data_IF_338216735981
#
_entry.id   IF_338216735981
#
_cell.length_a   1.000
_cell.length_b   1.000
_cell.length_c   1.000
_cell.angle_alpha   90.00
_cell.angle_beta   90.00
_cell.angle_gamma   90.00
#
_symmetry.space_group_name_H-M   'P 1'
#
loop_
_entity.id
_entity.type
_entity.pdbx_description
1 polymer ?
#
# COMPACT_ATOMS: atom_id res chain seq x y z
N UNK A 1 -22.69 -5.49 39.35
CA UNK A 1 -22.57 -5.38 38.43
C UNK A 1 -20.87 -4.61 38.13
N UNK A 2 -20.27 -4.50 39.28
CA UNK A 2 -18.68 -3.52 39.12
C UNK A 2 -17.90 -4.17 39.34
N UNK A 3 -17.74 -5.44 39.56
CA UNK A 3 -16.51 -6.54 39.34
C UNK A 3 -16.64 -6.79 38.08
N UNK A 4 -16.95 -7.35 36.68
CA UNK A 4 -17.17 -7.89 36.02
C UNK A 4 -16.20 -6.65 35.19
N UNK A 5 -16.59 -5.18 34.95
CA UNK A 5 -15.90 -3.94 34.26
C UNK A 5 -14.39 -3.89 35.01
N UNK A 6 -14.11 -3.69 36.36
CA UNK A 6 -12.99 -3.51 36.26
C UNK A 6 -11.84 -4.89 35.70
N UNK A 7 -12.63 -6.29 35.46
CA UNK A 7 -11.76 -7.42 35.51
C UNK A 7 -11.15 -7.34 33.85
N UNK A 8 -11.84 -6.55 33.17
CA UNK A 8 -12.03 -6.50 31.55
C UNK A 8 -11.20 -5.29 31.17
N UNK A 9 -11.43 -4.22 32.34
CA UNK A 9 -10.31 -3.33 31.87
C UNK A 9 -8.86 -3.37 32.39
N UNK A 10 -8.55 -4.52 33.56
CA UNK A 10 -6.72 -5.08 33.31
C UNK A 10 -6.75 -5.79 32.82
N UNK A 11 -8.01 -6.63 31.98
CA UNK A 11 -6.85 -7.62 31.01
C UNK A 11 -6.57 -6.88 30.15
N UNK A 12 -7.50 -5.81 29.45
CA UNK A 12 -6.82 -5.12 28.32
C UNK A 12 -5.89 -4.05 28.01
N UNK A 13 -5.50 -3.82 29.44
CA UNK A 13 -4.38 -2.80 29.67
C UNK A 13 -3.19 -4.00 29.85
N UNK A 14 -3.15 -5.02 30.32
CA UNK A 14 -2.11 -6.26 30.08
C UNK A 14 -1.77 -6.72 28.76
N UNK A 15 -2.93 -7.10 27.94
CA UNK A 15 -3.27 -7.03 26.48
C UNK A 15 -2.08 -5.95 25.71
N UNK A 16 -2.30 -4.46 25.97
CA UNK A 16 -2.13 -3.73 25.68
C UNK A 16 -0.31 -3.52 25.47
N UNK A 17 0.30 -3.78 26.89
CA UNK A 17 1.66 -3.92 27.18
C UNK A 17 2.31 -4.69 26.81
N UNK A 18 1.80 -5.74 25.91
CA UNK A 18 2.67 -6.73 25.17
C UNK A 18 2.97 -6.23 23.43
N UNK A 19 2.44 -5.43 23.15
CA UNK A 19 2.95 -4.57 22.18
C UNK A 19 3.70 -3.03 22.44
N UNK A 20 4.23 -3.59 23.24
CA UNK A 20 5.25 -1.87 24.17
C UNK A 20 6.53 -2.62 23.61
N UNK A 21 7.22 -2.07 22.51
CA UNK A 21 8.42 -2.50 22.39
C UNK A 21 9.75 -1.63 22.86
N UNK A 22 11.16 -2.09 22.76
CA UNK A 22 11.74 -0.99 23.29
C UNK A 22 11.97 0.02 22.83
N UNK A 23 12.56 1.58 23.64
CA UNK A 23 12.52 2.77 23.30
C UNK A 23 13.64 2.58 22.43
N UNK A 24 14.07 2.96 20.69
CA UNK A 24 15.08 2.67 20.05
C UNK A 24 15.06 4.38 19.64
N UNK A 25 16.51 5.29 20.49
CA UNK A 25 17.20 5.96 19.78
C UNK A 25 17.40 6.18 18.57
N UNK A 26 16.76 7.72 17.92
CA UNK A 26 16.48 7.71 16.44
C UNK A 26 16.25 9.56 16.34
N UNK A 27 16.60 9.89 15.36
CA UNK A 27 16.42 11.45 15.15
C UNK A 27 15.19 11.93 13.56
N UNK A 28 14.20 10.83 14.05
CA UNK A 28 12.70 10.79 12.84
C UNK A 28 12.01 12.49 13.54
N UNK A 29 11.65 12.49 12.77
CA UNK A 29 11.63 14.45 12.90
C UNK A 29 9.83 14.36 13.63
N UNK A 30 9.81 14.86 14.51
CA UNK A 30 8.17 15.59 15.24
C UNK A 30 6.92 15.79 14.44
N UNK A 31 6.21 14.83 14.32
CA UNK A 31 4.96 14.91 13.27
C UNK A 31 3.69 15.85 14.45
N UNK A 32 3.19 17.28 13.97
CA UNK A 32 2.08 16.97 15.10
C UNK A 32 0.58 16.49 15.02
N UNK A 33 0.18 16.15 15.62
CA UNK A 33 -1.36 15.35 16.34
C UNK A 33 -0.57 13.38 16.25
N UNK A 34 0.56 13.65 16.49
CA UNK A 34 1.61 12.51 16.64
C UNK A 34 2.52 12.12 17.52
N UNK A 35 2.98 10.92 17.51
CA UNK A 35 4.06 10.32 18.33
C UNK A 35 4.82 9.77 17.99
N UNK A 36 5.91 9.33 18.02
CA UNK A 36 6.80 8.48 17.86
C UNK A 36 6.63 6.87 19.13
N UNK A 37 6.58 5.99 18.29
CA UNK A 37 6.36 4.34 19.42
C UNK A 37 7.23 3.33 18.79
N UNK A 38 7.16 2.61 19.86
CA UNK A 38 7.82 1.45 19.37
C UNK A 38 7.17 0.12 19.71
N UNK A 39 6.97 -0.40 18.54
CA UNK A 39 6.01 -1.58 18.53
C UNK A 39 6.55 -3.09 18.88
N UNK A 40 6.13 -3.81 19.46
CA UNK A 40 6.98 -4.79 20.05
C UNK A 40 6.71 -6.15 19.11
N UNK A 41 7.39 -6.81 18.31
CA UNK A 41 6.60 -7.62 16.99
C UNK A 41 7.79 -8.70 17.71
N UNK A 42 7.02 -10.32 18.46
CA UNK A 42 7.21 -11.06 18.35
C UNK A 42 8.01 -12.01 17.21
N UNK A 43 9.41 -12.29 17.31
CA UNK A 43 10.17 -13.05 16.19
C UNK A 43 9.49 -14.51 16.69
N UNK A 44 9.59 -15.33 15.24
CA UNK A 44 8.92 -16.81 15.10
C UNK A 44 9.91 -17.69 16.37
N UNK A 45 11.00 -17.19 16.60
CA UNK A 45 11.80 -17.77 17.90
C UNK A 45 11.34 -16.93 20.00
N UNK A 46 10.12 -16.03 19.66
CA UNK A 46 10.38 -15.91 20.87
C UNK A 46 10.77 -14.72 21.23
N UNK A 47 11.21 -14.11 20.59
CA UNK A 47 12.50 -13.11 20.95
C UNK A 47 11.19 -11.79 20.58
N UNK A 48 11.36 -10.61 21.30
CA UNK A 48 11.02 -9.30 21.17
C UNK A 48 11.94 -8.50 20.49
N UNK A 49 11.49 -7.95 19.63
CA UNK A 49 12.21 -6.96 18.67
C UNK A 49 11.25 -5.86 18.07
N UNK A 50 11.82 -4.46 18.16
CA UNK A 50 11.53 -3.62 17.78
C UNK A 50 11.18 -3.14 16.68
N UNK A 51 9.51 -2.32 16.01
CA UNK A 51 9.44 -1.53 14.97
C UNK A 51 9.62 -0.50 15.46
N UNK A 52 9.83 0.82 15.18
CA UNK A 52 9.63 2.16 15.61
C UNK A 52 8.42 2.96 14.69
N UNK A 53 7.66 3.50 15.12
CA UNK A 53 6.23 3.84 14.24
C UNK A 53 5.84 5.00 14.66
N UNK A 54 5.19 5.99 13.65
CA UNK A 54 4.32 7.18 14.26
C UNK A 54 3.04 6.33 14.52
N UNK A 55 2.21 6.62 15.61
CA UNK A 55 1.00 6.69 16.13
C UNK A 55 0.45 8.31 16.37
N UNK A 56 -1.16 8.10 15.84
CA UNK A 56 -1.70 9.30 16.31
C UNK A 56 -2.32 9.73 17.53
N UNK A 57 -2.22 10.91 17.91
CA UNK A 57 -2.72 11.46 19.29
C UNK A 57 -4.05 11.72 19.03
N UNK A 58 -5.58 11.32 20.15
CA UNK A 58 -6.07 11.81 20.07
C UNK A 58 -6.75 13.99 20.15
N UNK A 59 -7.85 14.38 20.18
CA UNK A 59 -8.16 15.56 19.90
C UNK A 59 -7.46 16.15 21.00
N UNK A 60 -7.24 15.81 22.17
CA UNK A 60 -6.04 16.57 23.56
C UNK A 60 -4.72 16.10 23.27
N UNK A 61 -4.26 15.75 22.08
CA UNK A 61 -3.36 15.51 22.15
C UNK A 61 -2.09 14.55 23.22
N UNK A 62 -3.20 13.42 23.29
CA UNK A 62 -2.81 12.56 24.35
C UNK A 62 -2.93 11.02 23.30
N UNK A 63 -2.54 9.88 23.66
CA UNK A 63 -2.86 8.47 23.24
C UNK A 63 -4.41 8.26 23.32
N UNK A 64 -4.34 7.77 22.07
CA UNK A 64 -6.25 7.59 22.25
C UNK A 64 -6.72 6.26 22.80
N UNK A 65 -7.70 6.77 23.47
CA UNK A 65 -8.60 5.22 24.07
C UNK A 65 -8.80 4.26 22.83
N UNK A 66 -7.94 2.56 23.71
CA UNK A 66 -9.04 1.93 22.62
C UNK A 66 -10.03 1.83 22.64
N UNK A 67 -10.98 2.41 23.58
CA UNK A 67 -12.29 1.98 23.64
C UNK A 67 -12.87 2.51 22.42
N UNK A 68 -12.54 3.88 22.04
CA UNK A 68 -13.26 4.57 21.17
C UNK A 68 -12.99 4.62 19.68
N UNK A 69 -12.23 3.39 19.03
CA UNK A 69 -11.36 3.42 18.13
C UNK A 69 -12.50 2.24 17.71
N UNK A 70 -13.21 3.01 16.28
CA UNK A 70 -13.79 2.06 15.42
C UNK A 70 -12.81 1.94 13.92
N UNK A 71 -12.00 2.70 13.78
CA UNK A 71 -11.09 1.76 12.35
C UNK A 71 -9.64 2.17 12.98
N UNK A 72 -8.72 1.53 12.66
CA UNK A 72 -7.76 1.30 12.20
C UNK A 72 -6.66 1.59 10.63
N UNK A 73 -6.02 2.43 10.59
CA UNK A 73 -5.14 3.08 9.34
C UNK A 73 -3.67 2.56 9.26
N UNK A 74 -3.30 1.46 8.94
CA UNK A 74 -1.69 1.42 8.74
C UNK A 74 -1.00 1.75 7.45
N UNK A 75 -0.27 2.85 7.63
CA UNK A 75 -0.10 3.66 6.29
C UNK A 75 1.20 3.83 5.87
N UNK A 76 1.93 2.84 4.87
CA UNK A 76 3.18 2.30 4.42
C UNK A 76 3.32 3.37 4.07
N UNK A 77 5.20 3.98 3.88
CA UNK A 77 5.91 4.92 3.25
C UNK A 77 6.57 4.27 1.96
N UNK A 78 6.43 5.13 1.30
CA UNK A 78 7.54 5.20 0.12
C UNK A 78 8.46 5.13 -0.12
N UNK A 79 9.65 4.96 -1.61
CA UNK A 79 10.90 4.65 -1.09
C UNK A 79 11.99 5.55 -0.36
N UNK A 80 11.27 6.66 0.10
CA UNK A 80 12.49 7.61 1.39
C UNK A 80 12.13 7.16 2.25
N UNK A 81 11.52 6.14 2.72
CA UNK A 81 11.26 5.81 4.20
C UNK A 81 11.02 6.55 4.69
N UNK A 82 10.23 7.64 4.68
CA UNK A 82 9.68 8.95 5.25
C UNK A 82 8.62 9.02 6.39
N UNK A 83 7.94 7.64 7.35
CA UNK A 83 6.94 7.49 7.42
C UNK A 83 6.29 8.75 8.17
N UNK A 84 6.97 9.99 8.38
CA UNK A 84 6.44 10.73 9.20
C UNK A 84 5.92 12.04 8.06
N UNK A 85 6.08 12.16 6.89
CA UNK A 85 5.60 12.53 5.85
C UNK A 85 4.26 11.75 5.88
N UNK A 86 4.12 10.60 5.34
CA UNK A 86 3.00 9.83 5.34
C UNK A 86 1.90 9.88 6.77
N UNK A 87 2.52 10.04 7.91
CA UNK A 87 1.59 10.36 9.45
C UNK A 87 1.05 11.81 9.10
N UNK A 88 1.74 12.85 8.61
CA UNK A 88 1.28 14.19 8.50
C UNK A 88 0.22 14.04 7.29
N UNK A 89 0.44 13.41 6.15
CA UNK A 89 -0.52 13.95 4.93
C UNK A 89 -1.47 12.99 5.62
N UNK A 90 -1.80 11.82 6.32
CA UNK A 90 -2.99 10.82 6.10
C UNK A 90 -3.67 11.74 7.75
N UNK A 91 -3.10 12.28 8.50
CA UNK A 91 -3.35 13.36 9.32
C UNK A 91 -4.03 14.30 9.09
N UNK A 92 -3.57 15.53 8.12
CA UNK A 92 -4.00 16.29 6.99
C UNK A 92 -5.39 15.84 6.38
N UNK A 93 -5.39 14.65 5.67
CA UNK A 93 -6.60 13.84 4.91
C UNK A 93 -8.07 13.85 5.73
N UNK A 94 -7.44 13.32 6.76
CA UNK A 94 -8.67 13.05 7.77
C UNK A 94 -8.98 14.13 8.57
N UNK A 95 -8.54 15.27 8.18
CA UNK A 95 -9.02 16.13 8.80
C UNK A 95 -9.94 17.60 7.84
N UNK A 96 -9.77 16.77 6.62
CA UNK A 96 -10.73 16.98 5.27
C UNK A 96 -11.84 16.28 5.50
N UNK A 97 -12.39 15.43 6.20
CA UNK A 97 -13.51 14.62 5.93
C UNK A 97 -14.62 15.36 6.39
N UNK A 98 -15.72 15.90 5.34
CA UNK A 98 -17.10 16.55 5.38
C UNK A 98 -18.22 15.82 6.18
N UNK A 99 -18.38 17.01 6.71
CA UNK A 99 -19.51 16.54 7.55
C UNK A 99 -19.85 14.92 8.38
N UNK A 100 -18.99 14.64 9.26
CA UNK A 100 -18.78 13.43 9.87
C UNK A 100 -18.13 13.40 10.98
N UNK A 101 -18.37 14.50 11.80
CA UNK A 101 -17.66 14.51 13.37
C UNK A 101 -17.22 13.35 14.32
N UNK A 102 -17.86 12.19 13.93
CA UNK A 102 -18.07 11.18 14.52
C UNK A 102 -16.24 10.49 13.92
N UNK A 103 -15.66 10.82 12.78
CA UNK A 103 -14.74 10.24 12.16
C UNK A 103 -13.98 11.49 12.33
N UNK A 104 -13.05 11.07 13.40
CA UNK A 104 -11.86 12.08 13.79
C UNK A 104 -11.11 10.90 14.39
N UNK A 105 -9.34 11.81 14.85
CA UNK A 105 -8.31 10.70 15.60
C UNK A 105 -9.17 10.68 16.93
N UNK A 106 -10.02 10.87 17.53
CA UNK A 106 -11.00 9.90 18.67
C UNK A 106 -11.71 8.78 18.76
N UNK A 107 -11.99 8.52 17.22
CA UNK A 107 -12.43 7.08 16.83
C UNK A 107 -11.50 6.28 15.79
N UNK A 108 -10.37 7.38 14.80
CA UNK A 108 -9.80 6.70 13.80
C UNK A 108 -8.43 6.23 14.89
N UNK A 109 -7.46 5.55 14.70
CA UNK A 109 -6.26 5.07 14.96
C UNK A 109 -5.39 5.10 13.97
N UNK A 110 -4.54 5.78 14.03
CA UNK A 110 -3.55 6.04 12.79
C UNK A 110 -2.01 5.06 12.85
N UNK A 111 -1.40 4.57 12.61
CA UNK A 111 -0.42 3.91 12.39
C UNK A 111 0.85 4.09 11.36
N UNK A 112 1.69 4.62 11.48
CA UNK A 112 2.85 4.65 10.22
C UNK A 112 3.83 4.16 10.33
N UNK A 113 3.86 2.77 10.01
CA UNK A 113 5.58 2.11 10.29
C UNK A 113 6.46 2.10 9.54
N UNK A 114 7.72 2.41 10.22
CA UNK A 114 9.06 3.06 10.06
C UNK A 114 10.07 1.08 9.30
N UNK A 115 9.89 1.49 7.91
CA UNK A 115 11.14 0.15 7.47
C UNK A 115 12.13 0.52 7.27
N UNK A 116 12.82 1.03 8.40
CA UNK A 116 14.41 1.78 7.78
C UNK A 116 15.57 0.26 7.27
N UNK A 117 16.48 0.86 6.58
CA UNK A 117 17.38 -0.03 6.23
C UNK A 117 18.91 0.91 6.17
N UNK A 118 19.79 0.44 5.66
CA UNK A 118 21.51 0.88 5.70
C UNK A 118 21.82 1.99 5.72
N UNK A 119 21.18 2.66 5.18
CA UNK A 119 20.74 4.50 5.19
C UNK A 119 20.40 5.14 6.67
N UNK A 120 19.72 4.29 6.83
CA UNK A 120 18.68 4.99 8.69
C UNK A 120 19.62 5.16 9.39
N UNK A 121 21.04 4.48 9.38
CA UNK A 121 21.82 4.22 10.15
C UNK A 121 22.33 5.65 11.14
N UNK A 122 22.37 5.81 12.38
CA UNK A 122 22.42 7.03 13.00
C UNK A 122 21.39 8.14 13.30
N UNK A 123 20.08 7.61 12.24
CA UNK A 123 19.01 8.17 11.99
C UNK A 123 17.81 7.77 12.38
N UNK A 124 17.48 6.27 11.75
CA UNK A 124 16.46 5.72 12.20
C UNK A 124 16.69 4.94 13.51
N UNK A 125 18.06 4.61 13.47
CA UNK A 125 18.56 3.87 14.66
C UNK A 125 20.14 3.85 15.25
N UNK A 126 20.58 3.20 16.38
CA UNK A 126 21.87 3.63 16.72
C UNK A 126 22.71 2.50 15.71
N UNK A 127 23.76 2.71 15.43
CA UNK A 127 24.87 2.14 15.02
C UNK A 127 26.77 2.63 15.40
N UNK A 128 27.32 1.74 15.89
CA UNK A 128 28.17 1.58 15.93
C UNK A 128 29.29 0.85 14.80
N UNK A 129 30.15 1.44 14.32
CA UNK A 129 31.63 1.68 13.52
C UNK A 129 32.49 0.99 13.97
N UNK A 130 33.21 0.30 13.50
CA UNK A 130 34.62 -0.89 13.73
C UNK A 130 34.01 -2.38 14.44
N UNK A 131 32.92 -2.59 14.39
CA UNK A 131 32.49 -3.88 14.98
C UNK A 131 32.93 -4.30 13.72
N UNK A 132 32.60 -6.33 13.91
CA UNK A 132 32.53 -7.04 13.22
C UNK A 132 31.39 -7.11 12.14
N UNK A 133 31.17 -7.41 10.99
CA UNK A 133 30.38 -7.24 9.94
C UNK A 133 28.59 -7.88 10.50
N UNK A 134 27.98 -6.95 10.47
CA UNK A 134 26.59 -6.90 10.67
C UNK A 134 26.08 -6.94 12.67
N UNK A 135 27.59 -6.42 13.27
CA UNK A 135 27.66 -6.20 14.51
C UNK A 135 27.01 -4.71 15.02
N UNK A 136 27.14 -4.12 13.88
CA UNK A 136 27.00 -2.67 14.12
C UNK A 136 25.82 -1.77 14.74
N UNK A 137 24.77 -2.49 14.38
CA UNK A 137 23.32 -2.60 14.82
C UNK A 137 22.79 -3.31 16.85
N UNK A 138 23.12 -2.18 17.31
CA UNK A 138 23.21 -2.40 18.49
C UNK A 138 22.07 -2.94 19.81
N UNK A 139 21.17 -2.91 18.70
CA UNK A 139 19.72 -2.45 19.65
C UNK A 139 18.72 -3.56 19.25
N UNK A 140 17.64 -3.78 19.50
CA UNK A 140 16.81 -4.65 19.10
C UNK A 140 15.67 -4.33 18.07
N UNK A 141 16.29 -3.65 17.69
CA UNK A 141 15.15 -2.93 16.25
C UNK A 141 15.56 -3.55 15.27
N UNK A 142 14.48 -3.81 14.47
CA UNK A 142 14.31 -4.01 13.08
C UNK A 142 14.65 -3.56 12.21
N UNK A 143 15.20 -3.57 11.05
CA UNK A 143 16.01 -3.14 9.58
C UNK A 143 16.06 -3.97 8.93
N UNK A 144 16.27 -3.67 7.84
CA UNK A 144 15.62 -4.35 6.45
C UNK A 144 16.90 -4.31 5.37
N UNK A 145 17.60 -4.76 4.74
CA UNK A 145 18.38 -4.92 3.25
C UNK A 145 17.68 -3.95 2.33
N UNK A 146 18.30 -3.00 2.16
CA UNK A 146 17.73 -2.06 1.18
C UNK A 146 15.94 -1.57 0.77
N UNK A 147 15.57 -2.28 -0.14
CA UNK A 147 14.38 -2.14 -0.45
C UNK A 147 13.33 -3.09 -0.04
N UNK A 148 14.11 -4.50 0.58
CA UNK A 148 13.27 -6.09 0.40
C UNK A 148 12.52 -6.14 1.43
N UNK A 149 12.50 -4.92 2.35
CA UNK A 149 10.91 -4.20 3.48
C UNK A 149 9.92 -4.93 2.58
N UNK A 150 9.60 -4.34 1.49
CA UNK A 150 8.39 -3.78 0.43
C UNK A 150 7.88 -5.20 -0.27
N UNK A 151 9.34 -5.99 -0.54
CA UNK A 151 8.60 -7.55 -1.11
C UNK A 151 8.43 -8.77 0.67
N UNK A 152 8.48 -8.48 1.35
CA UNK A 152 8.20 -9.09 2.64
C UNK A 152 9.45 -10.22 3.46
N UNK A 153 10.98 -9.35 2.58
CA UNK A 153 11.72 -10.28 3.26
C UNK A 153 12.41 -10.10 4.93
N UNK A 154 13.11 -10.87 5.03
CA UNK A 154 13.20 -11.14 6.42
C UNK A 154 14.42 -9.96 6.75
N UNK A 155 14.04 -9.73 8.13
CA UNK A 155 14.89 -8.49 8.66
C UNK A 155 16.95 -8.67 8.72
N UNK A 156 17.41 -7.52 8.44
CA UNK A 156 19.12 -8.14 8.16
C UNK A 156 19.54 -7.37 9.55
N UNK A 157 18.77 -6.55 10.63
CA UNK A 157 19.26 -6.09 11.60
C UNK A 157 17.68 -7.01 13.21
N UNK A 158 18.59 -7.26 14.27
CA UNK A 158 19.81 -7.37 14.69
C UNK A 158 20.38 -8.87 14.25
N UNK A 159 21.71 -8.79 14.61
CA UNK A 159 22.37 -10.16 13.90
C UNK A 159 21.96 -11.01 14.59
N UNK A 160 21.39 -11.26 16.05
CA UNK A 160 21.05 -12.44 16.58
C UNK A 160 19.64 -13.27 16.41
N UNK A 161 18.89 -12.30 15.58
CA UNK A 161 17.58 -12.69 15.06
C UNK A 161 17.42 -12.34 14.08
N UNK A 162 17.27 -12.47 12.70
CA UNK A 162 17.00 -12.42 11.28
C UNK A 162 16.11 -13.30 10.17
N UNK A 163 15.35 -13.63 10.98
CA UNK A 163 14.18 -14.48 10.21
C UNK A 163 12.62 -14.07 10.92
N UNK A 164 12.70 -13.13 10.85
CA UNK A 164 11.25 -11.37 11.38
C UNK A 164 11.11 -11.19 9.65
N UNK A 165 9.89 -11.29 8.96
CA UNK A 165 9.88 -10.37 7.37
C UNK A 165 8.81 -9.42 8.32
N UNK A 166 9.06 -8.21 7.36
CA UNK A 166 8.44 -7.17 7.66
C UNK A 166 6.61 -7.33 7.29
N UNK A 167 6.71 -8.36 6.72
CA UNK A 167 4.84 -9.20 6.71
C UNK A 167 4.53 -9.77 7.95
N UNK A 168 5.57 -10.18 8.61
CA UNK A 168 5.51 -10.48 10.41
C UNK A 168 4.61 -9.49 11.19
N UNK A 169 5.65 -8.58 10.68
CA UNK A 169 5.23 -7.38 11.62
C UNK A 169 3.79 -6.95 11.26
N UNK A 170 3.60 -6.63 9.99
CA UNK A 170 2.55 -6.41 9.52
C UNK A 170 1.25 -7.11 9.61
N UNK A 171 1.55 -8.21 9.81
CA UNK A 171 0.60 -9.41 10.75
C UNK A 171 0.67 -9.24 11.92
N UNK A 172 1.44 -8.86 13.33
CA UNK A 172 1.21 -8.41 14.37
C UNK A 172 0.73 -7.34 14.21
N UNK A 173 0.96 -6.12 13.84
CA UNK A 173 0.03 -4.86 13.75
C UNK A 173 -1.13 -5.06 13.43
N UNK A 174 -1.97 -6.29 12.99
CA UNK A 174 -3.66 -5.93 12.54
C UNK A 174 -3.98 -6.89 13.33
N UNK A 175 -3.25 -8.00 13.72
CA UNK A 175 -3.54 -9.07 14.83
C UNK A 175 -4.07 -7.90 16.38
N UNK A 176 -2.67 -6.67 16.55
CA UNK A 176 -3.33 -6.10 17.57
C UNK A 176 -4.50 -5.07 17.57
N UNK A 177 -4.56 -4.90 16.33
CA UNK A 177 -5.94 -3.59 16.19
C UNK A 177 -7.15 -4.63 16.14
N UNK A 178 -7.14 -6.13 15.68
CA UNK A 178 -8.07 -6.81 15.73
C UNK A 178 -8.35 -7.52 16.45
N UNK A 179 -7.63 -7.14 17.57
CA UNK A 179 -7.88 -7.24 19.16
C UNK A 179 -8.83 -7.13 20.31
N UNK A 180 -9.96 -7.06 20.08
CA UNK A 180 -11.29 -7.07 20.96
C UNK A 180 -11.62 -6.84 22.19
N UNK A 181 -10.55 -7.53 22.69
CA UNK A 181 -10.55 -6.65 24.51
C UNK A 181 -9.50 -5.56 24.36
N UNK A 182 -9.00 -5.43 23.58
CA UNK A 182 -8.14 -3.66 23.78
C UNK A 182 -9.09 -2.41 22.88
N UNK A 183 -9.53 -3.14 21.44
CA UNK A 183 -10.12 -2.50 20.57
C UNK A 183 -11.69 -2.81 20.30
N UNK A 184 -12.62 -2.91 21.86
CA UNK A 184 -13.92 -3.37 21.07
C UNK A 184 -14.83 -3.04 20.08
N UNK A 185 -14.78 -1.49 19.62
CA UNK A 185 -15.33 -1.39 18.83
C UNK A 185 -14.88 -1.21 17.44
N UNK A 186 -13.59 -1.90 17.42
CA UNK A 186 -13.10 -2.12 15.72
C UNK A 186 -14.20 -2.71 14.53
N UNK A 187 -14.27 -2.08 13.66
CA UNK A 187 -14.72 -2.29 12.85
C UNK A 187 -14.36 -2.35 11.05
N UNK A 188 -13.39 -1.72 11.20
CA UNK A 188 -12.38 -2.19 9.84
C UNK A 188 -10.78 -1.33 10.23
N UNK A 189 -10.16 -2.55 9.26
CA UNK A 189 -8.46 -2.16 9.03
C UNK A 189 -8.23 -1.72 7.86
N UNK A 190 -7.42 -1.29 7.82
CA UNK A 190 -7.18 -0.51 6.55
C UNK A 190 -5.57 -0.90 6.35
N UNK A 191 -5.22 -1.22 5.58
CA UNK A 191 -3.44 -0.88 4.87
C UNK A 191 -3.47 -0.28 3.88
N UNK A 192 -2.92 0.56 3.80
CA UNK A 192 -2.55 1.48 3.28
C UNK A 192 -1.20 1.64 2.51
N UNK A 193 -1.03 1.81 1.05
CA UNK A 193 0.36 2.71 0.78
C UNK A 193 0.52 3.41 -0.59
N UNK A 194 1.16 4.30 -0.72
CA UNK A 194 1.34 4.92 -2.00
C UNK A 194 2.81 4.86 -2.34
N UNK A 195 2.94 4.57 -3.68
CA UNK A 195 4.43 4.46 -4.31
C UNK A 195 4.79 2.82 -4.06
N UNK A 196 6.06 2.83 -3.84
CA UNK A 196 6.72 1.85 -2.57
C UNK A 196 5.83 0.97 -1.67
N UNK A 197 5.71 1.85 -0.69
CA UNK A 197 4.35 1.30 -0.08
C UNK A 197 3.00 1.07 -0.91
N UNK A 198 2.65 1.59 -1.72
CA UNK A 198 1.58 0.74 -2.47
C UNK A 198 1.69 -0.63 -3.03
N UNK A 199 3.08 -0.84 -3.68
CA UNK A 199 3.84 -1.84 -3.75
C UNK A 199 4.53 -3.02 -2.38
N UNK A 200 4.01 -2.59 -1.53
CA UNK A 200 4.37 -3.45 -0.46
C UNK A 200 2.86 -3.89 0.30
N UNK A 201 2.10 -3.03 -0.01
CA UNK A 201 0.23 -3.53 0.06
C UNK A 201 -0.15 -4.29 -0.93
N UNK A 202 0.42 -4.34 -2.16
CA UNK A 202 0.18 -5.31 -3.11
C UNK A 202 0.68 -6.96 -3.05
N UNK A 203 1.63 -6.42 -2.65
CA UNK A 203 2.41 -7.94 -2.48
C UNK A 203 1.97 -8.53 -1.08
N UNK A 204 1.66 -7.48 -0.15
CA UNK A 204 1.22 -8.33 1.17
C UNK A 204 -0.31 -8.51 1.32
N UNK A 205 -1.14 -7.63 0.30
CA UNK A 205 -2.45 -8.73 -0.45
C UNK A 205 -2.52 -10.00 -0.56
N UNK A 206 -1.52 -10.27 -1.58
CA UNK A 206 -1.48 -11.71 -2.27
C UNK A 206 -0.66 -12.30 -1.55
N UNK A 207 0.70 -12.44 -0.73
CA UNK A 207 1.03 -13.62 -0.10
C UNK A 207 0.50 -13.15 1.39
N UNK A 208 0.17 -12.71 1.92
CA UNK A 208 -0.12 -12.15 3.79
C UNK A 208 -0.78 -13.15 4.16
N UNK A 209 -0.61 -13.59 5.27
CA UNK A 209 -1.29 -14.79 5.54
C UNK A 209 -3.03 -14.30 6.13
N UNK A 210 -3.76 -15.51 5.79
CA UNK A 210 -4.95 -15.56 6.51
C UNK A 210 -5.10 -15.47 7.51
N UNK A 211 -5.79 -14.03 8.60
CA UNK A 211 -4.86 -13.89 9.78
C UNK A 211 -6.39 -14.31 10.64
N UNK A 212 -7.44 -14.73 10.09
CA UNK A 212 -8.87 -14.73 10.80
C UNK A 212 -9.20 -13.61 11.70
N UNK A 213 -9.10 -12.71 11.02
CA UNK A 213 -9.88 -11.58 11.87
C UNK A 213 -11.45 -11.27 11.88
N UNK A 214 -11.69 -10.73 13.17
CA UNK A 214 -12.88 -10.36 13.30
C UNK A 214 -13.40 -9.60 12.15
N UNK A 215 -12.60 -8.08 12.52
CA UNK A 215 -12.33 -6.88 11.36
C UNK A 215 -12.28 -7.37 10.23
N UNK A 216 -13.29 -7.01 9.46
CA UNK A 216 -12.54 -6.73 7.72
C UNK A 216 -11.31 -5.79 7.81
N UNK A 217 -10.45 -6.54 7.18
CA UNK A 217 -9.03 -5.88 6.54
C UNK A 217 -9.08 -5.52 4.38
N UNK A 218 -9.02 -4.17 4.89
CA UNK A 218 -8.77 -3.20 3.27
C UNK A 218 -7.80 -3.26 2.84
N UNK A 219 -7.45 -3.78 1.76
CA UNK A 219 -6.13 -3.00 0.70
C UNK A 219 -5.97 -1.73 -0.15
N UNK A 220 -5.74 -0.49 0.17
CA UNK A 220 -5.29 0.19 -0.40
C UNK A 220 -4.21 0.73 -1.17
N UNK A 221 -4.50 0.82 -2.69
CA UNK A 221 -2.97 0.87 -3.07
C UNK A 221 -2.76 1.90 -4.44
N UNK A 222 -2.35 2.67 -4.06
CA UNK A 222 -2.57 3.71 -4.48
C UNK A 222 -0.88 4.09 -5.45
N UNK A 223 -0.68 4.05 -6.38
CA UNK A 223 -0.15 4.02 -7.43
C UNK A 223 1.40 3.97 -7.37
N UNK A 224 1.10 2.53 -7.40
CA UNK A 224 2.36 1.91 -7.30
C UNK A 224 3.41 1.68 -8.92
N UNK A 225 4.71 1.58 -8.07
CA UNK A 225 5.70 1.75 -9.94
C UNK A 225 5.74 -0.29 -10.79
N UNK A 226 5.61 -0.57 -9.93
CA UNK A 226 5.09 -2.24 -10.40
C UNK A 226 3.88 -2.99 -9.15
N UNK A 227 3.35 -4.07 -10.06
CA UNK A 227 2.81 -4.97 -9.27
C UNK A 227 2.84 -6.70 -9.32
N UNK A 228 2.98 -7.27 -8.34
CA UNK A 228 2.95 -8.81 -8.52
C UNK A 228 1.98 -9.33 -9.58
N UNK A 229 2.85 -9.45 -10.71
CA UNK A 229 1.78 -10.54 -11.43
C UNK A 229 1.65 -12.52 -10.94
N UNK A 230 0.81 -12.77 -10.80
CA UNK A 230 0.13 -14.07 -10.41
C UNK A 230 0.78 -15.11 -11.38
N UNK A 231 1.08 -14.66 -12.84
CA UNK A 231 1.55 -15.97 -13.83
C UNK A 231 2.93 -15.25 -14.27
N UNK A 232 3.52 -16.45 -15.42
CA UNK A 232 4.48 -15.67 -15.95
C UNK A 232 3.97 -14.71 -17.59
N UNK A 233 2.99 -14.58 -17.43
CA UNK A 233 2.44 -13.85 -18.86
C UNK A 233 2.29 -12.37 -18.18
N UNK A 234 2.78 -12.04 -19.76
CA UNK A 234 3.29 -10.15 -19.91
C UNK A 234 3.00 -9.85 -21.26
N UNK A 235 2.22 -8.46 -20.66
CA UNK A 235 1.45 -7.80 -22.16
C UNK A 235 2.91 -7.02 -22.80
N UNK A 236 4.11 -6.97 -22.57
CA UNK A 236 4.97 -6.67 -23.45
C UNK A 236 6.28 -7.50 -23.53
N UNK A 237 7.00 -7.51 -24.44
CA UNK A 237 8.04 -8.49 -25.01
C UNK A 237 9.12 -8.66 -23.29
N UNK A 238 9.53 -9.69 -23.35
CA UNK A 238 10.43 -10.02 -22.08
C UNK A 238 11.76 -10.81 -22.90
N UNK A 239 12.13 -10.29 -23.59
CA UNK A 239 12.70 -11.13 -24.33
C UNK A 239 14.80 -10.43 -23.91
N UNK A 240 14.18 -9.35 -23.81
CA UNK A 240 15.35 -8.54 -23.01
C UNK A 240 15.91 -8.06 -21.27
N UNK A 241 14.48 -9.14 -20.65
CA UNK A 241 14.52 -9.18 -19.49
C UNK A 241 14.32 -10.17 -18.88
N UNK A 242 15.73 -11.10 -18.38
CA UNK A 242 15.53 -12.66 -17.77
C UNK A 242 14.87 -12.67 -17.06
N UNK A 243 14.97 -11.83 -16.29
CA UNK A 243 14.46 -11.85 -14.48
C UNK A 243 12.78 -11.15 -14.35
N UNK A 244 12.15 -10.99 -15.61
CA UNK A 244 10.95 -10.39 -15.40
C UNK A 244 9.61 -10.97 -14.35
N UNK A 245 10.21 -12.51 -14.33
CA UNK A 245 9.25 -13.21 -13.30
C UNK A 245 9.76 -13.45 -12.56
N UNK A 246 10.98 -12.56 -11.67
CA UNK A 246 11.52 -12.74 -10.33
C UNK A 246 10.54 -12.09 -9.50
N UNK A 247 10.73 -12.50 -7.99
CA UNK A 247 9.74 -12.33 -6.87
C UNK A 247 10.21 -10.69 -6.92
N UNK A 248 8.69 -10.31 -6.70
CA UNK A 248 8.54 -8.69 -6.70
C UNK A 248 7.71 -8.14 -7.86
N UNK A 249 7.97 -8.76 -9.04
CA UNK A 249 7.10 -8.57 -10.40
C UNK A 249 6.40 -9.67 -10.68
N UNK A 250 7.08 -10.80 -10.35
CA UNK A 250 6.36 -12.12 -10.86
C UNK A 250 6.84 -13.26 -9.37
N UNK A 251 6.72 -14.62 -9.74
CA UNK A 251 6.39 -15.34 -8.68
C UNK A 251 8.04 -16.22 -8.80
N UNK A 252 8.77 -16.29 -9.69
CA UNK A 252 9.68 -17.13 -9.84
C UNK A 252 10.73 -16.73 -8.81
N UNK A 253 12.00 -17.06 -8.52
CA UNK A 253 12.88 -16.95 -7.67
C UNK A 253 12.66 -16.52 -5.98
N UNK A 254 11.58 -16.74 -5.54
CA UNK A 254 11.18 -16.30 -4.43
C UNK A 254 12.65 -17.28 -3.68
N UNK A 255 12.83 -16.08 -2.52
CA UNK A 255 13.96 -16.63 -1.09
C UNK A 255 13.53 -16.06 0.06
N UNK A 256 12.14 -15.66 0.39
CA UNK A 256 11.33 -14.94 1.62
C UNK A 256 10.85 -16.45 1.92
N UNK A 257 11.14 -16.74 3.59
CA UNK A 257 10.46 -17.56 4.55
C UNK A 257 8.80 -17.07 4.70
N UNK A 258 8.81 -16.16 4.83
CA UNK A 258 7.43 -15.87 4.64
C UNK A 258 6.50 -16.01 3.45
N UNK A 259 5.19 -16.59 3.57
CA UNK A 259 4.94 -16.83 2.42
C UNK A 259 5.08 -18.19 1.46
N UNK A 260 6.36 -18.49 1.76
CA UNK A 260 6.91 -19.80 0.69
C UNK A 260 5.74 -20.81 0.67
N UNK A 261 4.98 -20.90 1.87
CA UNK A 261 4.40 -22.31 1.67
C UNK A 261 2.95 -22.06 0.41
N UNK A 262 2.42 -20.79 0.72
CA UNK A 262 1.68 -21.07 -0.18
C UNK A 262 2.19 -20.17 -1.84
N UNK A 263 3.68 -19.72 -2.09
CA UNK A 263 4.17 -19.90 -3.46
C UNK A 263 4.62 -21.55 -3.87
N UNK A 264 4.77 -22.56 -3.03
CA UNK A 264 4.44 -23.67 -3.13
C UNK A 264 3.70 -24.35 -4.23
N UNK A 265 2.31 -23.50 -3.90
CA UNK A 265 0.78 -24.00 -4.23
C UNK A 265 1.12 -23.39 -5.68
N UNK A 266 2.04 -22.47 -6.09
CA UNK A 266 1.75 -22.08 -7.81
C UNK A 266 1.50 -20.33 -7.88
N UNK A 267 1.24 -19.78 -9.10
CA UNK A 267 0.31 -19.01 -9.45
C UNK A 267 -1.12 -18.87 -9.13
N UNK A 268 -1.88 -19.89 -9.27
CA UNK A 268 -3.23 -20.04 -8.96
C UNK A 268 -4.06 -19.88 -7.41
N UNK A 269 -2.77 -20.61 -6.62
CA UNK A 269 -2.86 -20.14 -4.85
C UNK A 269 -2.57 -18.97 -4.76
N UNK A 270 -1.84 -18.07 -5.07
CA UNK A 270 -1.45 -16.73 -5.35
C UNK A 270 -2.40 -16.18 -5.24
N UNK A 271 -3.47 -16.24 -6.37
CA UNK A 271 -4.65 -15.52 -7.14
C UNK A 271 -5.48 -15.80 -6.25
N UNK A 272 -5.78 -16.98 -5.78
CA UNK A 272 -6.52 -17.15 -4.77
C UNK A 272 -7.02 -16.71 -3.49
N UNK A 273 -5.30 -16.47 -2.78
CA UNK A 273 -5.71 -15.82 -1.78
C UNK A 273 -5.50 -14.14 -2.33
N UNK A 274 -5.10 -13.51 -3.33
CA UNK A 274 -5.31 -12.09 -3.68
C UNK A 274 -7.41 -11.79 -4.16
N UNK A 275 -7.83 -12.38 -4.79
CA UNK A 275 -9.04 -12.54 -4.83
C UNK A 275 -9.85 -12.57 -3.46
N UNK A 276 -9.34 -13.53 -2.50
CA UNK A 276 -10.19 -13.41 -0.80
C UNK A 276 -10.09 -12.26 -0.53
N UNK A 277 -9.47 -11.08 -0.77
CA UNK A 277 -9.16 -9.78 -0.24
C UNK A 277 -10.09 -9.05 -1.15
N UNK A 278 -10.28 -7.53 0.10
CA UNK A 278 -10.50 -6.59 -0.34
C UNK A 278 -9.89 -5.30 -0.82
N UNK A 279 -9.57 -5.01 -2.04
CA UNK A 279 -8.77 -4.52 -2.37
C UNK A 279 -9.26 -3.31 -3.19
N UNK A 280 -8.68 -1.69 -2.52
CA UNK A 280 -9.23 -0.56 -3.14
C UNK A 280 -7.98 0.35 -4.33
N UNK A 281 -8.23 -0.24 -5.22
CA UNK A 281 -7.40 0.66 -6.36
C UNK A 281 -7.44 1.88 -6.41
N UNK A 282 -6.36 2.53 -6.33
CA UNK A 282 -6.76 4.20 -6.14
C UNK A 282 -5.65 4.89 -7.63
N UNK A 283 -5.96 5.03 -8.62
CA UNK A 283 -4.87 5.77 -9.59
C UNK A 283 -4.99 6.97 -9.68
N UNK A 284 -3.90 7.79 -9.21
CA UNK A 284 -3.61 9.40 -9.97
C UNK A 284 -3.76 9.53 -11.15
N UNK A 285 -4.63 10.21 -12.18
CA UNK A 285 -4.63 9.93 -13.31
C UNK A 285 -3.36 10.92 -14.00
N UNK A 286 -2.84 11.79 -13.32
CA UNK A 286 -1.61 12.67 -13.94
C UNK A 286 -0.53 11.39 -13.50
N UNK A 287 -0.20 10.68 -13.13
CA UNK A 287 1.17 9.73 -12.72
C UNK A 287 2.15 9.46 -13.47
N UNK A 288 1.71 9.55 -14.62
CA UNK A 288 2.25 8.85 -15.69
C UNK A 288 3.90 9.00 -15.65
N UNK A 289 4.55 8.95 -14.43
CA UNK A 289 6.30 8.77 -14.40
C UNK A 289 6.76 7.61 -14.23
N UNK A 290 7.94 7.03 -14.14
CA UNK A 290 8.49 5.58 -13.90
C UNK A 290 9.39 6.11 -12.78
N UNK A 291 9.72 5.30 -11.94
CA UNK A 291 11.02 5.24 -11.38
C UNK A 291 11.71 3.64 -10.98
N UNK A 292 11.52 2.92 -12.28
CA UNK A 292 11.85 1.68 -12.45
C UNK A 292 13.41 1.45 -11.85
N UNK A 293 13.97 0.54 -11.32
CA UNK A 293 15.21 0.45 -11.06
C UNK A 293 15.90 -1.00 -12.08
N UNK A 294 14.69 -1.60 -12.60
CA UNK A 294 14.76 -3.39 -12.67
C UNK A 294 13.92 -3.24 -14.35
N UNK A 295 14.11 -3.65 -14.98
CA UNK A 295 13.63 -4.53 -16.55
C UNK A 295 12.45 -5.03 -16.28
N UNK A 296 11.86 -5.56 -15.62
CA UNK A 296 10.68 -5.98 -14.89
C UNK A 296 9.30 -4.97 -15.11
N UNK A 297 9.56 -4.30 -14.56
CA UNK A 297 8.08 -3.60 -14.58
C UNK A 297 7.88 -2.97 -15.85
N UNK A 298 8.52 -2.79 -16.74
CA UNK A 298 9.02 -2.20 -18.37
C UNK A 298 8.36 -3.41 -19.02
N UNK A 299 8.05 -4.59 -19.13
CA UNK A 299 7.12 -5.80 -19.70
C UNK A 299 5.69 -5.97 -19.13
N UNK A 300 5.44 -5.20 -18.26
CA UNK A 300 3.77 -4.37 -17.97
C UNK A 300 3.36 -3.21 -18.16
N UNK A 301 3.82 -2.68 -18.43
CA UNK A 301 3.76 -1.16 -19.46
C UNK A 301 4.83 -0.10 -19.09
N UNK A 302 4.67 0.92 -20.06
CA UNK A 302 5.98 1.71 -19.90
C UNK A 302 5.96 3.05 -18.91
N UNK A 303 4.65 2.97 -18.49
CA UNK A 303 4.66 3.68 -16.93
C UNK A 303 3.95 3.40 -16.13
N UNK A 304 3.74 4.10 -14.91
CA UNK A 304 2.74 3.54 -13.80
C UNK A 304 0.85 3.52 -14.56
N UNK A 305 0.89 3.98 -15.45
CA UNK A 305 -0.68 4.10 -16.23
C UNK A 305 -0.84 2.99 -16.95
N UNK A 306 0.23 2.88 -18.19
CA UNK A 306 0.02 1.26 -18.26
C UNK A 306 0.27 -0.03 -17.93
N UNK A 307 1.12 0.39 -16.36
CA UNK A 307 1.25 -0.87 -15.95
C UNK A 307 -0.02 -1.17 -14.73
N UNK A 308 -0.91 -0.16 -14.56
CA UNK A 308 -2.36 -0.66 -13.80
C UNK A 308 -3.07 -1.12 -14.93
N UNK A 309 -3.50 -0.44 -15.90
CA UNK A 309 -4.56 -1.03 -16.64
C UNK A 309 -4.47 -2.54 -17.25
N UNK A 310 -2.94 -2.67 -17.64
CA UNK A 310 -2.65 -4.04 -17.78
C UNK A 310 -3.06 -4.94 -16.71
N UNK A 311 -2.39 -4.43 -15.82
CA UNK A 311 -2.57 -5.06 -14.88
C UNK A 311 -4.36 -5.90 -14.22
N UNK A 312 -4.92 -4.71 -14.06
CA UNK A 312 -6.85 -5.12 -13.40
C UNK A 312 -7.42 -5.69 -14.99
N UNK A 313 -6.58 -5.07 -16.08
CA UNK A 313 -7.29 -6.15 -17.29
C UNK A 313 -6.73 -7.75 -17.41
N UNK A 314 -5.62 -8.11 -16.74
CA UNK A 314 -5.15 -9.70 -16.64
C UNK A 314 -5.88 -9.94 -14.93
N UNK A 315 -6.19 -9.40 -14.03
CA UNK A 315 -6.62 -9.84 -13.10
C UNK A 315 -7.39 -8.51 -12.88
N UNK A 316 -8.99 -9.06 -13.15
CA UNK A 316 -10.10 -8.26 -12.98
C UNK A 316 -10.36 -8.30 -11.53
N UNK A 317 -10.01 -6.84 -11.28
CA UNK A 317 -11.02 -6.56 -9.83
C UNK A 317 -12.63 -7.27 -10.11
N UNK A 318 -13.47 -7.27 -8.78
CA UNK A 318 -14.80 -7.51 -8.37
C UNK A 318 -15.59 -7.47 -7.50
N UNK A 319 -16.34 -6.87 -7.13
CA UNK A 319 -17.62 -7.11 -6.71
C UNK A 319 -18.56 -7.44 -6.69
N UNK A 320 -18.78 -8.55 -6.54
CA UNK A 320 -20.13 -9.20 -6.88
C UNK A 320 -21.48 -8.85 -5.57
N UNK A 321 -20.97 -8.46 -4.02
CA UNK A 321 -21.71 -8.05 -3.34
C UNK A 321 -21.23 -6.94 -2.40
N UNK A 322 -21.10 -5.67 -2.50
CA UNK A 322 -20.87 -5.13 -1.67
C UNK A 322 -20.67 -5.08 -0.30
N UNK A 323 -21.64 -6.10 0.22
CA UNK A 323 -21.93 -6.15 1.42
C UNK A 323 -21.81 -7.27 2.57
N UNK A 324 -21.26 -8.62 1.45
CA UNK A 324 -21.57 -9.82 2.10
C UNK A 324 -19.39 -10.57 0.51
N UNK A 325 -18.85 -10.64 1.17
CA UNK A 325 -17.16 -11.52 0.99
C UNK A 325 -16.84 -9.84 0.29
N UNK A 326 -15.61 -10.12 -0.94
CA UNK A 326 -14.32 -9.54 -1.20
C UNK A 326 -15.21 -8.65 -2.00
N UNK A 327 -14.95 -7.22 -2.50
CA UNK A 327 -15.53 -5.96 -2.97
C UNK A 327 -14.38 -5.24 -3.09
N UNK A 328 -13.67 -5.51 -4.46
CA UNK A 328 -12.82 -4.34 -4.82
C UNK A 328 -13.53 -2.99 -5.30
N UNK A 329 -12.85 -2.29 -4.96
CA UNK A 329 -12.96 -0.89 -5.99
C UNK A 329 -12.01 0.13 -6.57
N UNK A 330 -12.22 0.64 -7.81
CA UNK A 330 -11.18 1.10 -8.38
C UNK A 330 -11.60 2.69 -8.63
N UNK A 331 -10.66 3.59 -8.32
CA UNK A 331 -10.70 4.88 -8.11
C UNK A 331 -9.87 6.04 -8.95
N UNK A 332 -10.17 6.75 -9.97
CA UNK A 332 -9.21 7.56 -10.44
C UNK A 332 -9.71 9.14 -9.43
N UNK A 333 -8.54 10.00 -9.65
CA UNK A 333 -8.14 10.84 -8.74
C UNK A 333 -7.84 11.97 -9.67
N UNK A 334 -7.50 12.79 -9.88
CA UNK A 334 -6.99 13.32 -10.86
C UNK A 334 -5.52 14.50 -10.22
N UNK A 335 -4.48 13.73 -9.74
CA UNK A 335 -3.20 14.44 -9.62
C UNK A 335 -2.33 13.66 -10.57
N UNK A 336 -1.10 13.64 -9.85
CA UNK A 336 0.19 13.34 -10.27
C UNK A 336 0.40 12.28 -9.30
N UNK A 337 1.98 12.42 -8.80
CA UNK A 337 2.61 11.22 -7.45
C UNK A 337 2.77 11.43 -6.77
N UNK A 338 1.50 11.92 -5.97
CA UNK A 338 1.53 12.78 -4.75
C UNK A 338 0.47 12.16 -3.59
N UNK A 339 1.33 11.66 -2.95
CA UNK A 339 0.54 11.00 -1.58
C UNK A 339 -0.67 11.46 -0.76
N UNK A 340 0.17 12.97 -0.60
CA UNK A 340 -1.00 13.75 0.38
C UNK A 340 -2.04 13.92 -0.32
N UNK A 341 -1.82 14.57 -1.63
CA UNK A 341 -3.45 14.98 -2.94
C UNK A 341 -4.22 13.71 -2.60
N UNK A 342 -3.34 12.04 -3.01
CA UNK A 342 -4.32 11.08 -3.58
C UNK A 342 -5.00 10.40 -1.74
N UNK A 343 -4.84 10.93 -0.57
CA UNK A 343 -5.10 10.77 0.58
C UNK A 343 -6.69 11.22 1.17
N UNK A 344 -5.95 12.73 0.84
CA UNK A 344 -7.07 14.15 0.94
C UNK A 344 -8.52 13.92 -0.18
N UNK A 345 -8.09 13.48 -0.95
CA UNK A 345 -9.54 13.25 -2.48
C UNK A 345 -10.83 12.51 -1.59
N UNK A 346 -11.41 12.83 -1.80
CA UNK A 346 -12.88 12.24 -2.06
C UNK A 346 -12.49 10.89 -1.63
N UNK A 347 -12.26 10.17 -2.92
CA UNK A 347 -11.67 8.83 -2.86
C UNK A 347 -10.73 8.57 -1.71
N UNK A 348 -9.69 8.80 -1.91
CA UNK A 348 -8.90 8.41 -0.39
C UNK A 348 -9.62 8.45 0.74
N UNK A 349 -10.42 9.68 0.79
CA UNK A 349 -11.38 9.88 2.58
C UNK A 349 -12.23 8.57 2.45
N UNK A 350 -13.07 8.51 1.32
CA UNK A 350 -13.98 7.33 1.58
C UNK A 350 -12.95 5.98 1.53
N UNK A 351 -12.16 5.79 1.31
CA UNK A 351 -11.69 4.22 1.39
C UNK A 351 -10.86 4.02 2.24
N UNK A 352 -10.01 5.50 2.84
CA UNK A 352 -9.46 5.68 4.44
C UNK A 352 -10.09 5.24 5.83
N UNK A 353 -11.21 6.39 5.79
CA UNK A 353 -11.93 6.58 6.66
C UNK A 353 -13.39 6.54 6.59
N UNK A 354 -14.09 6.55 5.85
CA UNK A 354 -15.59 6.31 5.61
C UNK A 354 -16.14 5.01 5.24
N UNK A 355 -15.87 4.21 4.35
CA UNK A 355 -16.61 3.08 3.99
C UNK A 355 -16.30 1.90 5.36
N UNK A 356 -17.53 1.73 5.79
CA UNK A 356 -18.46 0.56 6.83
C UNK A 356 -17.57 1.26 8.10
N UNK A 357 -17.41 2.33 8.39
CA UNK A 357 -17.22 3.65 9.45
C UNK A 357 -18.11 2.93 10.80
N UNK A 358 -19.38 2.91 10.21
CA UNK A 358 -20.71 2.58 11.10
C UNK A 358 -20.52 0.82 11.27
N UNK A 359 -19.84 0.42 10.86
CA UNK A 359 -19.95 -1.41 10.96
C UNK A 359 -21.13 -1.91 10.26
N UNK A 360 -21.58 -1.27 9.32
CA UNK A 360 -23.01 -1.87 8.51
C UNK A 360 -22.48 -1.94 7.22
N UNK A 361 -21.41 -1.94 6.79
CA UNK A 361 -20.83 -2.81 5.36
C UNK A 361 -21.14 -1.51 4.66
N UNK A 362 -21.43 -0.55 4.39
CA UNK A 362 -22.14 0.52 3.86
C UNK A 362 -20.24 0.67 3.18
N UNK A 363 -20.34 0.95 1.71
CA UNK A 363 -19.17 1.76 1.13
C UNK A 363 -20.05 2.60 -0.22
N UNK A 364 -18.99 3.20 -0.70
CA UNK A 364 -19.12 4.06 -1.88
C UNK A 364 -18.71 3.33 -3.21
N UNK A 365 -19.63 3.78 -4.20
CA UNK A 365 -19.50 3.38 -5.23
C UNK A 365 -17.90 4.14 -5.83
N UNK A 366 -17.75 3.43 -6.93
CA UNK A 366 -16.27 3.93 -7.50
C UNK A 366 -15.92 5.11 -7.98
N UNK A 367 -15.13 6.01 -7.68
CA UNK A 367 -14.89 7.23 -8.18
C UNK A 367 -13.80 7.62 -8.99
N UNK A 368 -14.63 9.13 -9.58
CA UNK A 368 -13.62 9.07 -11.08
C UNK A 368 -14.43 8.95 -12.35
N UNK A 369 -15.04 10.14 -12.96
CA UNK A 369 -15.29 9.48 -14.24
C UNK A 369 -14.51 10.33 -15.68
N UNK A 370 -14.15 10.44 -16.80
CA UNK A 370 -15.26 8.97 -16.88
C UNK A 370 -14.39 7.54 -17.05
N UNK A 371 -14.96 6.53 -17.14
CA UNK A 371 -13.78 5.48 -17.42
C UNK A 371 -12.63 5.17 -18.25
N UNK A 372 -12.26 3.89 -17.87
CA UNK A 372 -11.07 4.25 -19.08
C UNK A 372 -11.12 2.57 -19.93
N UNK A 373 -11.43 1.70 -19.25
CA UNK A 373 -11.53 0.56 -19.71
C UNK A 373 -12.22 -0.26 -19.21
N UNK A 374 -12.77 -1.49 -20.09
CA UNK A 374 -13.56 -2.35 -19.28
C UNK A 374 -13.31 -3.17 -18.29
N UNK A 375 -14.15 -3.17 -17.11
CA UNK A 375 -14.00 -3.80 -15.86
C UNK A 375 -13.36 -2.79 -14.91
N UNK A 376 -12.55 -1.63 -15.34
CA UNK A 376 -12.24 -0.53 -14.46
C UNK A 376 -13.67 -0.31 -13.51
N UNK A 377 -14.80 -0.86 -13.28
CA UNK A 377 -15.72 -0.25 -12.07
C UNK A 377 -16.12 -1.59 -11.51
N UNK A 378 -15.54 -2.22 -11.17
CA UNK A 378 -16.06 -3.22 -10.19
C UNK A 378 -16.98 -2.77 -9.25
N UNK A 379 -17.28 -2.12 -9.00
CA UNK A 379 -18.57 -1.27 -7.59
C UNK A 379 -19.01 -0.08 -8.92
N UNK A 380 -20.13 -0.08 -9.45
CA UNK A 380 -20.04 0.87 -10.47
C UNK A 380 -21.28 2.20 -9.71
N UNK A 381 -20.48 3.52 -10.41
CA UNK A 381 -20.90 4.94 -9.92
C UNK A 381 -22.63 4.83 -11.27
N UNK A 382 -23.74 4.59 -10.49
CA UNK A 382 -24.28 4.88 -11.93
C UNK A 382 -24.64 6.24 -12.54
N UNK A 383 -24.14 7.56 -12.19
CA UNK A 383 -24.13 8.72 -12.69
C UNK A 383 -22.20 8.73 -13.64
N UNK A 384 -21.51 7.65 -13.95
CA UNK A 384 -20.34 7.08 -14.93
C UNK A 384 -20.80 6.80 -15.82
N UNK A 385 -21.06 7.70 -16.81
CA UNK A 385 -20.98 6.59 -18.08
C UNK A 385 -19.79 5.77 -18.42
N UNK A 386 -20.17 4.90 -19.43
CA UNK A 386 -19.52 3.47 -19.89
C UNK A 386 -18.24 4.14 -20.69
N UNK A 387 -16.63 3.24 -20.35
CA UNK A 387 -15.45 3.97 -20.76
C UNK A 387 -15.84 4.24 -21.54
N UNK A 388 -14.57 5.18 -22.28
CA UNK A 388 -14.43 5.73 -23.53
C UNK A 388 -14.29 4.90 -23.94
N UNK A 389 -14.06 4.39 -25.01
CA UNK A 389 -13.55 3.44 -25.63
C UNK A 389 -12.01 4.21 -26.01
N UNK A 390 -11.65 3.44 -25.83
CA UNK A 390 -9.97 3.22 -26.09
C UNK A 390 -10.40 2.31 -27.57
N UNK A 391 -9.96 2.99 -28.87
CA UNK A 391 -10.10 2.54 -29.50
C UNK A 391 -9.68 1.10 -29.80
N UNK A 392 -10.46 -0.18 -30.07
CA UNK A 392 -9.34 -1.27 -29.87
C UNK A 392 -8.32 -0.92 -30.77
N UNK A 393 -7.25 -2.16 -30.09
CA UNK A 393 -6.10 -2.42 -30.73
C UNK A 393 -5.92 -3.03 -32.05
N UNK A 394 -6.64 -1.92 -33.37
CA UNK A 394 -7.06 -2.65 -34.57
C UNK A 394 -5.48 -2.30 -35.26
N UNK A 395 -5.18 -3.38 -35.42
CA UNK A 395 -3.96 -3.41 -36.46
C UNK A 395 -4.22 -2.41 -37.81
N UNK A 396 -3.42 -1.81 -38.06
CA UNK A 396 -3.17 -1.32 -38.99
C UNK A 396 -1.70 -1.85 -39.24
N UNK A 397 -1.40 -2.43 -40.84
CA UNK A 397 -0.20 -2.94 -41.15
C UNK A 397 1.15 -3.32 -40.29
N UNK A 398 0.34 -4.13 -39.29
CA UNK A 398 1.20 -4.83 -37.90
C UNK A 398 2.12 -4.26 -37.51
N UNK A 399 1.74 -2.83 -36.97
CA UNK A 399 1.90 -1.73 -35.62
C UNK A 399 0.52 -1.80 -34.73
N UNK A 400 1.07 -2.37 -33.71
CA UNK A 400 0.17 -1.23 -32.51
C UNK A 400 0.85 -0.16 -31.60
N UNK A 401 -0.10 0.73 -31.87
CA UNK A 401 -0.15 2.38 -31.41
C UNK A 401 0.71 3.14 -32.57
N UNK A 402 0.03 4.58 -32.87
CA UNK A 402 0.45 5.60 -33.25
C UNK A 402 0.48 6.48 -32.41
N UNK A 403 1.40 6.92 -31.53
CA UNK A 403 1.92 7.95 -31.57
C UNK A 403 3.26 8.17 -32.05
N UNK A 404 2.60 9.67 -32.11
CA UNK A 404 4.62 10.15 -32.98
C UNK A 404 5.11 10.80 -31.54
N UNK A 405 6.53 9.69 -31.69
CA UNK A 405 7.46 9.91 -30.56
C UNK A 405 8.47 11.10 -30.91
N UNK A 406 8.83 11.52 -30.06
CA UNK A 406 10.31 12.34 -30.28
C UNK A 406 10.95 12.38 -29.10
N UNK A 407 12.35 12.22 -29.08
CA UNK A 407 12.87 11.68 -27.57
C UNK A 407 13.86 13.01 -27.76
N UNK A 408 13.39 14.31 -28.26
CA UNK A 408 13.92 15.76 -27.72
C UNK A 408 12.47 17.02 -27.46
N UNK A 409 12.53 17.55 -26.25
CA UNK A 409 11.91 18.12 -25.67
C UNK A 409 11.35 19.61 -26.23
N UNK A 410 12.05 19.73 -27.32
CA UNK A 410 11.94 20.84 -28.23
C UNK A 410 10.35 20.80 -29.33
N UNK A 411 9.49 19.57 -29.13
CA UNK A 411 8.87 19.26 -30.25
C UNK A 411 7.73 18.85 -30.34
N UNK A 412 6.64 19.05 -29.30
CA UNK A 412 5.44 18.59 -29.24
C UNK A 412 4.54 19.35 -30.48
N UNK A 413 5.14 20.33 -30.78
CA UNK A 413 4.80 21.59 -31.97
C UNK A 413 4.87 21.19 -33.21
N UNK A 414 5.98 20.25 -33.52
CA UNK A 414 7.07 19.69 -34.68
C UNK A 414 5.79 18.01 -34.92
N UNK A 415 5.53 17.46 -33.78
CA UNK A 415 5.34 16.24 -33.85
C UNK A 415 3.72 16.25 -34.20
N UNK A 416 3.06 17.25 -33.51
CA UNK A 416 1.54 17.63 -34.00
C UNK A 416 1.24 17.90 -34.93
N UNK A 417 2.27 18.81 -35.52
CA UNK A 417 2.09 19.47 -37.01
C UNK A 417 2.34 18.71 -38.00
N UNK A 418 2.98 17.84 -38.08
CA UNK A 418 3.69 16.71 -38.78
C UNK A 418 2.43 15.37 -39.02
N UNK A 419 2.09 14.83 -37.61
CA UNK A 419 0.86 14.34 -37.65
C UNK A 419 -0.29 14.94 -38.41
N UNK A 420 -0.23 16.48 -37.99
CA UNK A 420 -1.79 16.96 -38.88
C UNK A 420 -1.71 17.44 -40.58
N UNK A 421 -0.30 17.47 -40.72
CA UNK A 421 0.04 17.32 -42.53
C UNK A 421 -0.27 16.03 -43.12
N UNK A 422 -0.13 15.02 -42.51
CA UNK A 422 -0.44 13.39 -42.69
C UNK A 422 -1.88 13.33 -42.99
N UNK A 423 -2.59 14.17 -42.10
CA UNK A 423 -4.14 14.27 -42.23
C UNK A 423 -4.80 13.50 -41.20
N UNK A 424 -3.97 13.74 -39.75
CA UNK A 424 -4.40 12.82 -38.81
C UNK A 424 -5.21 13.64 -37.89
N UNK A 425 -6.34 13.40 -36.94
CA UNK A 425 -6.94 14.30 -35.81
C UNK A 425 -5.94 13.73 -34.54
N UNK A 426 -5.62 15.38 -33.98
CA UNK A 426 -5.13 14.79 -32.83
C UNK A 426 -6.07 15.04 -31.53
N UNK A 427 -5.97 13.72 -30.87
CA UNK A 427 -7.02 13.44 -29.12
C UNK A 427 -6.34 13.96 -28.03
N UNK A 428 -4.92 14.18 -28.15
CA UNK A 428 -4.41 14.72 -27.28
C UNK A 428 -2.58 14.78 -27.50
N UNK A 429 -2.12 15.58 -26.22
CA UNK A 429 -0.80 15.60 -26.51
C UNK A 429 -0.12 15.42 -25.09
N UNK A 430 0.71 14.31 -24.24
CA UNK A 430 1.81 14.26 -23.62
C UNK A 430 3.18 14.34 -23.27
N UNK A 431 3.39 15.24 -22.15
CA UNK A 431 4.68 15.44 -22.05
C UNK A 431 5.67 14.62 -21.19
N UNK A 432 6.45 13.63 -22.06
CA UNK A 432 7.07 12.29 -21.26
C UNK A 432 8.41 13.49 -20.99
N UNK A 433 9.19 13.31 -19.84
CA UNK A 433 10.42 13.49 -19.68
C UNK A 433 10.94 12.34 -19.55
N UNK A 434 11.84 11.91 -20.92
CA UNK A 434 12.82 10.85 -20.34
C UNK A 434 13.89 10.94 -19.45
#
# INVERSE_FOLDING_TARGET
>A
MSLFFRLLLLTGLVSAQNYVGTQINNSLPFVPGSEITYFNVISSSGLNLTLTNYMSLNSSGKRFDPTKIQRAVIIIHGLQRDPGTYMANILSALSQVPNRPDVSVDSVAIMAPYFPNGDDKNYGYPWTDGLAPGKGSTTNALVWQGSQWAGGANNQYPSYSVHTSSYDALDQAVKWFDNTAVFPNMHQIVIAGHSLGAQTTNRYAAIGSVLNTKSPVNYWIANPNSWLWFNSSRPLDTSSCPTYDDYREGLSNFTNTYGATLLKGGGSAVLARWNSRNINFARGTQDTGDDSTTCAPETTGSNRNERFFNFIRWFPPSCPNPTSGPCDTVDYVNVGHDAGAMMASPAGQARLFLDNFSGDKSKATDFGCPRLQTGDDPYPNSTCTQPVAHPDQGTYSGLTYQGCYSNSAATLDLCASSCVKAGYSIAGAEYGNE
#
